data_IF_716845834033
#
_entry.id   IF_716845834033
#
_cell.length_a   1.000
_cell.length_b   1.000
_cell.length_c   1.000
_cell.angle_alpha   90.00
_cell.angle_beta   90.00
_cell.angle_gamma   90.00
#
_symmetry.space_group_name_H-M   'P 1'
#
loop_
_entity.id
_entity.type
_entity.pdbx_description
1 polymer ?
#
# COMPACT_ATOMS: atom_id res chain seq x y z
N UNK A 1 -21.72 23.69 -14.10
CA UNK A 1 -20.68 24.24 -12.90
C UNK A 1 -20.27 23.20 -11.72
N UNK A 2 -21.35 23.03 -11.22
CA UNK A 2 -21.68 21.88 -10.08
C UNK A 2 -21.34 21.00 -10.30
N UNK A 3 -21.57 20.11 -11.47
CA UNK A 3 -21.04 18.65 -11.69
C UNK A 3 -19.78 18.86 -12.26
N UNK A 4 -19.00 20.08 -13.05
CA UNK A 4 -17.41 20.39 -13.42
C UNK A 4 -16.66 20.04 -12.04
N UNK A 5 -17.04 20.65 -10.78
CA UNK A 5 -16.28 20.53 -9.49
C UNK A 5 -16.61 18.56 -8.98
N UNK A 6 -17.77 18.21 -9.07
CA UNK A 6 -17.55 16.27 -8.50
C UNK A 6 -17.19 15.85 -9.58
N UNK A 7 -16.90 15.94 -11.02
CA UNK A 7 -16.55 15.31 -12.27
C UNK A 7 -14.67 15.20 -11.61
N UNK A 8 -13.98 16.71 -11.50
CA UNK A 8 -12.71 16.81 -11.23
C UNK A 8 -12.36 16.38 -9.67
N UNK A 9 -13.11 16.02 -8.73
CA UNK A 9 -12.92 15.65 -7.68
C UNK A 9 -13.09 14.53 -7.39
N UNK A 10 -13.43 13.30 -8.19
CA UNK A 10 -13.50 11.94 -8.58
C UNK A 10 -12.11 11.83 -9.21
N UNK A 11 -11.88 12.54 -9.96
CA UNK A 11 -10.29 12.04 -11.13
C UNK A 11 -9.35 12.25 -9.68
N UNK A 12 -9.46 12.69 -8.92
CA UNK A 12 -8.20 12.69 -7.90
C UNK A 12 -8.19 11.49 -7.20
N UNK A 13 -9.47 10.76 -7.11
CA UNK A 13 -9.48 9.37 -5.62
C UNK A 13 -8.41 8.41 -6.43
N UNK A 14 -8.62 8.19 -8.10
CA UNK A 14 -8.12 7.70 -8.94
C UNK A 14 -6.04 7.61 -8.83
N UNK A 15 -5.61 8.32 -7.78
CA UNK A 15 -4.13 7.85 -7.83
C UNK A 15 -4.27 6.47 -7.12
N UNK A 16 -3.55 5.15 -8.26
CA UNK A 16 -3.33 3.96 -8.10
C UNK A 16 -2.08 4.47 -6.52
N UNK A 17 -2.11 4.20 -5.60
CA UNK A 17 -1.34 4.09 -4.48
C UNK A 17 -0.64 3.02 -4.99
N UNK A 18 0.49 3.42 -5.16
CA UNK A 18 2.19 3.19 -5.90
C UNK A 18 2.36 1.85 -5.15
N UNK A 19 2.05 0.64 -5.51
CA UNK A 19 2.76 -0.28 -4.62
C UNK A 19 4.53 -0.55 -4.53
N UNK A 20 4.75 -0.27 -3.43
CA UNK A 20 6.69 -0.47 -3.46
C UNK A 20 6.90 -1.80 -3.17
N UNK A 21 8.02 -2.14 -3.55
CA UNK A 21 8.52 -3.45 -3.48
C UNK A 21 9.55 -3.22 -1.97
N UNK A 22 8.97 -4.42 -1.11
CA UNK A 22 9.44 -4.12 0.00
C UNK A 22 9.84 -5.54 0.14
N UNK A 23 11.11 -5.31 0.86
CA UNK A 23 12.64 -6.23 0.63
C UNK A 23 12.58 -6.61 2.60
N UNK A 24 12.34 -7.90 2.29
CA UNK A 24 12.85 -8.83 3.92
C UNK A 24 14.38 -8.36 4.69
N UNK A 25 14.80 -7.62 5.69
CA UNK A 25 16.12 -7.83 6.27
C UNK A 25 16.97 -8.77 6.07
N UNK A 26 16.27 -9.99 6.24
CA UNK A 26 16.64 -11.54 5.78
C UNK A 26 17.33 -12.01 4.50
N UNK A 27 16.51 -11.02 3.25
CA UNK A 27 16.36 -11.26 1.83
C UNK A 27 15.68 -12.42 1.52
N UNK A 28 15.22 -12.90 2.84
CA UNK A 28 15.05 -13.94 2.21
C UNK A 28 13.21 -13.82 1.32
N UNK A 29 12.88 -13.03 1.44
CA UNK A 29 11.82 -12.53 0.06
C UNK A 29 11.26 -11.16 0.09
N UNK A 30 11.36 -10.45 -1.36
CA UNK A 30 10.71 -9.75 -1.98
C UNK A 30 9.76 -9.24 -2.24
N UNK A 31 8.02 -8.12 -1.72
CA UNK A 31 7.25 -8.53 -2.11
C UNK A 31 6.62 -7.23 -2.73
N UNK A 32 6.07 -7.09 -4.22
CA UNK A 32 5.40 -5.95 -4.28
C UNK A 32 3.87 -5.81 -3.70
N UNK A 33 3.90 -4.76 -2.54
CA UNK A 33 2.51 -4.31 -1.78
C UNK A 33 2.33 -2.71 -1.63
N UNK A 34 1.30 -2.56 -1.78
CA UNK A 34 0.81 -1.09 -1.34
C UNK A 34 0.53 -1.53 0.48
N UNK A 35 1.76 -0.56 1.47
CA UNK A 35 1.11 -0.13 2.65
C UNK A 35 -0.32 0.66 2.97
N UNK A 36 -1.03 -0.14 3.70
CA UNK A 36 -2.48 -0.06 3.94
C UNK A 36 -2.36 0.57 5.15
N UNK A 37 -1.79 0.44 6.28
CA UNK A 37 -1.66 0.77 7.71
C UNK A 37 -0.17 0.40 8.52
N UNK A 38 0.02 1.11 9.43
CA UNK A 38 1.25 0.54 10.64
C UNK A 38 0.20 0.66 12.07
N UNK A 39 0.27 -0.38 12.53
CA UNK A 39 -0.02 -0.85 13.86
C UNK A 39 0.53 -1.81 14.57
N UNK A 40 0.72 -1.64 15.95
CA UNK A 40 1.54 -2.58 16.99
C UNK A 40 2.55 -2.89 16.70
N UNK A 41 3.68 -2.01 15.62
CA UNK A 41 4.55 -2.71 15.22
C UNK A 41 4.71 -3.21 14.10
N UNK A 42 4.00 -3.61 12.73
CA UNK A 42 3.33 -4.26 12.04
C UNK A 42 3.17 -3.60 10.89
N UNK A 43 3.62 -3.55 9.39
CA UNK A 43 3.00 -2.61 8.39
C UNK A 43 2.01 -4.03 8.04
N UNK A 44 0.96 -3.19 7.50
CA UNK A 44 0.05 -3.69 7.21
C UNK A 44 -0.21 -3.83 5.73
N UNK A 45 0.40 -4.81 4.67
CA UNK A 45 0.33 -4.65 2.96
C UNK A 45 -0.70 -5.58 2.40
N UNK A 46 -1.08 -4.88 1.21
CA UNK A 46 -1.89 -5.63 0.62
C UNK A 46 -1.15 -5.95 -1.17
N UNK A 47 -1.02 -6.94 -0.63
CA UNK A 47 -0.55 -7.58 -2.45
C UNK A 47 -1.38 -7.16 -3.84
N UNK A 48 -1.04 -7.29 -4.45
CA UNK A 48 -2.01 -6.69 -6.22
C UNK A 48 -2.75 -7.68 -6.16
N UNK A 49 -2.57 -8.85 -5.58
CA UNK A 49 -4.12 -10.35 -5.68
C UNK A 49 -5.20 -9.57 -4.48
N UNK A 50 -4.79 -8.66 -3.39
CA UNK A 50 -5.73 -8.35 -2.90
C UNK A 50 -6.13 -8.74 -1.19
N UNK A 51 -4.53 -9.54 -1.66
CA UNK A 51 -4.41 -10.54 -0.24
C UNK A 51 -3.80 -9.60 0.86
N UNK A 52 -3.88 -9.06 2.31
CA UNK A 52 -3.52 -8.53 3.02
C UNK A 52 -2.37 -9.28 3.93
N UNK A 53 -1.44 -8.90 4.13
CA UNK A 53 -0.16 -9.37 4.92
C UNK A 53 0.36 -8.63 6.13
N UNK A 54 0.01 -8.78 7.50
CA UNK A 54 1.07 -8.29 8.33
C UNK A 54 2.03 -8.39 8.81
N UNK A 55 3.23 -7.65 7.99
CA UNK A 55 5.05 -7.82 8.38
C UNK A 55 5.44 -6.76 9.53
N UNK A 56 6.36 -7.73 10.08
CA UNK A 56 6.61 -6.82 11.36
C UNK A 56 7.59 -6.01 11.35
N UNK A 57 7.58 -4.92 11.39
CA UNK A 57 8.36 -3.45 10.86
C UNK A 57 9.92 -3.69 10.76
N UNK A 58 10.54 -4.27 11.95
CA UNK A 58 11.85 -5.15 12.04
C UNK A 58 12.21 -5.79 11.00
N UNK A 59 11.42 -6.41 10.81
CA UNK A 59 11.43 -7.51 9.40
C UNK A 59 12.20 -7.16 8.07
N UNK A 60 11.16 -6.15 8.06
CA UNK A 60 11.66 -5.03 6.32
C UNK A 60 12.62 -4.28 6.82
N UNK A 61 13.43 -3.86 5.60
CA UNK A 61 14.79 -3.19 5.03
C UNK A 61 14.17 -1.81 4.67
#
# INVERSE_FOLDING_TARGET
>A
MRYLIVLLLILVCVIPASARQWTSRSGDFTIEAELKDVRDGKAILKKPNGEEVAVPLNKLS
#
